data_IF_813692116612
#
_entry.id   IF_813692116612
#
_cell.length_a   1.000
_cell.length_b   1.000
_cell.length_c   1.000
_cell.angle_alpha   90.00
_cell.angle_beta   90.00
_cell.angle_gamma   90.00
#
_symmetry.space_group_name_H-M   'P 1'
#
loop_
_entity.id
_entity.type
_entity.pdbx_description
1 polymer ?
#
# COMPACT_ATOMS: atom_id res chain seq x y z
N UNK A 1 7.20 -3.46 10.54
CA UNK A 1 7.87 -3.60 9.59
C UNK A 1 7.26 -1.94 8.72
N UNK A 2 8.60 -0.87 8.68
CA UNK A 2 7.67 0.44 7.91
C UNK A 2 7.70 0.62 6.75
N UNK A 3 6.57 0.55 6.50
CA UNK A 3 6.43 1.65 4.74
C UNK A 3 6.85 2.72 4.53
N UNK A 4 7.74 2.78 3.29
CA UNK A 4 7.92 4.39 3.59
C UNK A 4 7.26 4.74 1.88
N UNK A 5 6.99 5.88 1.71
CA UNK A 5 6.80 6.51 0.39
C UNK A 5 7.95 6.43 -0.50
N UNK A 6 7.25 6.05 -1.64
CA UNK A 6 8.43 4.96 -2.89
C UNK A 6 8.84 3.83 -2.80
N UNK A 7 8.43 2.87 -1.56
CA UNK A 7 8.17 1.32 -1.35
C UNK A 7 7.40 0.99 -2.38
N UNK A 8 8.02 -0.35 -3.08
CA UNK A 8 7.12 -0.78 -4.05
C UNK A 8 6.39 -1.70 -3.09
N UNK A 9 5.03 -2.83 -2.91
CA UNK A 9 4.85 -3.29 -1.98
C UNK A 9 3.57 -4.17 -2.61
N UNK A 10 3.68 -5.38 -2.52
CA UNK A 10 2.43 -6.30 -2.88
C UNK A 10 0.91 -6.16 -2.65
N UNK A 11 -0.12 -5.53 -3.16
CA UNK A 11 -1.24 -5.37 -2.70
C UNK A 11 -2.28 -6.09 -2.97
N UNK A 12 -3.03 -7.15 -2.93
CA UNK A 12 -4.32 -7.29 -2.68
C UNK A 12 -5.81 -6.35 -3.65
N UNK A 13 -5.89 -6.35 -5.01
CA UNK A 13 -6.63 -5.61 -5.46
C UNK A 13 -8.03 -6.47 -5.54
N UNK A 14 -8.85 -5.85 -4.50
CA UNK A 14 -10.24 -6.45 -4.54
C UNK A 14 -10.97 -5.31 -5.66
N UNK A 15 -12.06 -6.38 -6.35
CA UNK A 15 -12.39 -6.04 -7.34
C UNK A 15 -12.58 -6.08 -8.83
N UNK A 16 -11.59 -7.63 -8.66
CA UNK A 16 -11.17 -8.63 -10.07
C UNK A 16 -11.86 -9.84 -9.70
N UNK A 17 -12.36 -10.48 -10.94
CA UNK A 17 -12.49 -12.11 -10.65
C UNK A 17 -11.44 -12.90 -9.96
N UNK A 18 -11.16 -12.86 -8.98
CA UNK A 18 -10.14 -13.58 -7.97
C UNK A 18 -9.35 -13.00 -7.31
N UNK A 19 -8.05 -13.36 -6.41
CA UNK A 19 -7.10 -12.89 -5.65
C UNK A 19 -6.21 -12.27 -6.61
N UNK A 20 -6.15 -10.56 -7.02
CA UNK A 20 -4.73 -10.26 -8.09
C UNK A 20 -4.33 -9.50 -7.32
N UNK A 21 -2.53 -10.42 -7.23
CA UNK A 21 -1.70 -9.51 -6.64
C UNK A 21 -0.94 -9.05 -7.44
N UNK A 22 -0.63 -7.76 -7.02
CA UNK A 22 -0.06 -6.37 -8.26
C UNK A 22 0.87 -5.87 -7.28
N UNK A 23 2.32 -5.45 -7.76
CA UNK A 23 3.23 -4.30 -7.32
C UNK A 23 2.36 -3.31 -7.47
N UNK A 24 2.45 -2.21 -5.93
CA UNK A 24 1.89 -1.08 -6.16
C UNK A 24 3.28 -0.42 -5.26
N UNK A 25 2.91 1.00 -5.82
CA UNK A 25 4.18 2.22 -5.16
C UNK A 25 3.58 3.06 -3.84
N UNK A 26 3.79 3.16 -2.96
CA UNK A 26 3.22 3.68 -1.84
C UNK A 26 3.71 5.45 -2.39
N UNK A 27 2.76 6.01 -1.98
CA UNK A 27 2.79 7.32 -2.32
C UNK A 27 2.51 8.00 -1.05
N UNK A 28 1.71 7.31 0.19
CA UNK A 28 1.66 8.26 1.79
C UNK A 28 3.30 8.79 2.20
N UNK A 29 3.10 9.50 2.95
CA UNK A 29 4.07 10.09 4.05
C UNK A 29 4.32 9.75 5.05
N UNK A 30 4.87 10.09 5.77
CA UNK A 30 5.20 8.91 6.96
C UNK A 30 4.28 9.62 7.88
N UNK A 31 3.80 10.77 7.35
CA UNK A 31 2.94 11.59 8.36
C UNK A 31 1.29 10.97 8.32
N UNK A 32 1.21 10.37 7.38
CA UNK A 32 0.17 9.66 6.80
C UNK A 32 0.00 8.37 7.39
N UNK A 33 1.01 7.97 8.02
CA UNK A 33 1.34 6.71 8.04
C UNK A 33 1.20 6.85 9.81
N UNK A 34 1.64 7.80 10.58
CA UNK A 34 1.33 7.77 11.68
C UNK A 34 0.38 8.11 12.41
N UNK A 35 -0.64 8.88 11.44
CA UNK A 35 -1.83 9.20 12.26
C UNK A 35 -3.14 7.73 11.79
N UNK A 36 -2.64 7.72 10.54
CA UNK A 36 -3.51 6.15 9.91
C UNK A 36 -2.58 4.79 9.98
N UNK A 37 -3.57 4.06 9.92
CA UNK A 37 -2.82 2.41 10.07
C UNK A 37 -2.98 2.07 8.46
N UNK A 38 -3.76 2.90 7.33
CA UNK A 38 -3.72 2.34 6.13
C UNK A 38 -2.43 2.92 5.04
N UNK A 39 -2.13 2.66 4.21
CA UNK A 39 -1.41 2.92 3.16
C UNK A 39 -2.07 3.17 1.92
N UNK A 40 -1.70 4.35 0.96
CA UNK A 40 -2.29 4.13 0.04
C UNK A 40 -0.99 4.63 -0.94
#
# INVERSE_FOLDING_TARGET
MSVNSGDIVTVDFPGVTGIKRRPAVVLSSATYHANRPDVI
#
